data_IF_046357544775
#
_entry.id   IF_046357544775
#
_cell.length_a   1.000
_cell.length_b   1.000
_cell.length_c   1.000
_cell.angle_alpha   90.00
_cell.angle_beta   90.00
_cell.angle_gamma   90.00
#
_symmetry.space_group_name_H-M   'P 1'
#
loop_
_entity.id
_entity.type
_entity.pdbx_description
1 polymer ?
#
# COMPACT_ATOMS: atom_id res chain seq x y z
N UNK A 1 22.34 -6.43 -13.17
CA UNK A 1 20.45 -6.97 -13.15
C UNK A 1 20.66 -6.08 -14.46
N UNK A 2 20.06 -6.67 -15.45
CA UNK A 2 20.06 -5.86 -17.17
C UNK A 2 18.36 -5.82 -16.80
N UNK A 3 17.90 -4.31 -17.04
CA UNK A 3 16.65 -3.60 -17.12
C UNK A 3 14.80 -4.66 -17.39
N UNK A 4 15.33 -5.58 -17.97
CA UNK A 4 14.33 -6.25 -18.94
C UNK A 4 13.79 -7.39 -18.62
N UNK A 5 14.01 -7.63 -17.15
CA UNK A 5 13.09 -8.93 -16.27
C UNK A 5 12.55 -8.58 -14.62
N UNK A 6 12.90 -6.89 -14.42
CA UNK A 6 12.06 -6.89 -12.58
C UNK A 6 10.58 -6.96 -12.94
N UNK A 7 9.87 -7.59 -12.63
CA UNK A 7 8.52 -7.50 -12.38
C UNK A 7 7.81 -7.13 -10.60
N UNK A 8 7.38 -6.23 -11.25
CA UNK A 8 6.82 -5.64 -9.86
C UNK A 8 5.54 -6.57 -9.35
N UNK A 9 5.74 -6.37 -7.64
CA UNK A 9 5.03 -7.26 -7.02
C UNK A 9 4.01 -6.72 -6.01
N UNK A 10 2.91 -6.65 -6.03
CA UNK A 10 1.94 -6.04 -4.93
C UNK A 10 1.41 -6.65 -4.14
N UNK A 11 0.96 -6.54 -2.95
CA UNK A 11 0.30 -7.05 -1.91
C UNK A 11 -1.32 -6.58 -1.25
N UNK A 12 -2.13 -6.88 -0.82
CA UNK A 12 -3.08 -6.19 0.08
C UNK A 12 -2.55 -6.28 1.34
N UNK A 13 -2.50 -5.22 2.17
CA UNK A 13 -2.84 -5.16 3.20
C UNK A 13 -4.12 -5.35 3.76
N UNK A 14 -4.82 -6.29 4.50
CA UNK A 14 -5.57 -6.36 5.67
C UNK A 14 -5.13 -6.11 6.95
N UNK A 15 -6.34 -5.47 7.58
CA UNK A 15 -5.78 -5.14 9.14
C UNK A 15 -6.97 -4.16 9.48
N UNK A 16 -6.96 -4.02 10.47
CA UNK A 16 -7.65 -3.28 11.51
C UNK A 16 -7.19 -1.97 12.40
N UNK A 17 -7.85 -1.10 12.88
CA UNK A 17 -7.16 0.20 13.79
C UNK A 17 -7.72 -0.34 15.05
N UNK A 18 -6.67 -0.04 15.85
CA UNK A 18 -7.02 0.06 17.40
C UNK A 18 -6.12 1.16 18.13
N UNK A 19 -6.90 2.05 18.65
CA UNK A 19 -6.39 3.67 18.81
C UNK A 19 -5.60 3.87 17.54
N UNK A 20 -4.65 5.07 18.20
CA UNK A 20 -3.41 5.37 16.75
C UNK A 20 -2.67 3.81 16.23
N UNK A 21 -2.88 3.07 16.13
CA UNK A 21 -2.20 2.03 15.86
C UNK A 21 -2.85 1.05 14.47
N UNK A 22 -2.71 0.86 13.82
CA UNK A 22 -2.68 -0.06 12.73
C UNK A 22 -2.40 -1.11 12.81
N UNK A 23 -2.98 -2.70 12.59
CA UNK A 23 -2.49 -4.09 12.45
C UNK A 23 -2.88 -4.63 11.32
N UNK A 24 -2.01 -4.71 10.40
CA UNK A 24 -1.97 -5.22 9.40
C UNK A 24 -1.17 -7.05 9.22
N UNK A 25 -1.96 -7.62 7.80
CA UNK A 25 -1.50 -8.54 7.54
C UNK A 25 -1.18 -8.38 5.81
N UNK A 26 -0.49 -9.15 5.05
CA UNK A 26 -0.17 -9.14 3.79
C UNK A 26 -0.42 -10.41 3.81
N UNK A 27 -2.08 -9.73 2.47
CA UNK A 27 -2.56 -11.23 2.19
C UNK A 27 -2.57 -10.87 0.66
N UNK A 28 -2.02 -12.38 -0.19
CA UNK A 28 -2.44 -12.51 -1.62
C UNK A 28 -0.93 -11.67 -2.46
N UNK A 29 -0.57 -12.64 -3.07
CA UNK A 29 0.62 -12.05 -4.35
C UNK A 29 -0.16 -12.21 -5.30
N UNK A 30 -0.22 -10.84 -6.23
CA UNK A 30 -0.52 -10.75 -7.55
C UNK A 30 0.89 -10.26 -8.20
N UNK A 31 1.31 -11.06 -8.77
CA UNK A 31 2.55 -11.15 -9.99
C UNK A 31 1.76 -9.82 -10.86
N UNK A 32 2.41 -9.21 -11.50
CA UNK A 32 1.64 -8.17 -12.73
C UNK A 32 2.94 -7.46 -12.56
N UNK A 33 3.12 -6.88 -14.19
CA UNK A 33 3.64 -5.68 -15.13
C UNK A 33 3.51 -4.17 -13.95
N UNK A 34 4.70 -3.46 -14.09
CA UNK A 34 4.71 -2.20 -13.92
C UNK A 34 3.31 -1.17 -14.51
N UNK A 35 2.65 -1.09 -13.24
CA UNK A 35 1.19 -0.26 -13.15
C UNK A 35 -0.08 -0.91 -13.12
N UNK A 36 0.15 -2.05 -13.66
CA UNK A 36 -1.17 -3.29 -13.80
C UNK A 36 -0.90 -4.20 -13.68
N UNK A 37 -1.33 -4.39 -11.86
CA UNK A 37 -1.67 -5.20 -11.26
C UNK A 37 -3.05 -6.45 -11.41
N UNK A 38 -3.15 -7.65 -12.12
CA UNK A 38 -4.56 -7.95 -12.11
C UNK A 38 -4.74 -8.73 -10.54
N UNK A 39 -5.69 -7.46 -10.07
CA UNK A 39 -6.69 -7.73 -9.25
C UNK A 39 -7.45 -8.83 -9.41
N UNK A 40 -8.29 -9.94 -8.52
CA UNK A 40 -9.63 -10.24 -8.53
C UNK A 40 -10.58 -9.29 -8.09
N UNK A 41 -10.76 -8.36 -7.83
CA UNK A 41 -11.70 -7.09 -7.66
C UNK A 41 -12.77 -7.80 -6.70
N UNK A 42 -13.36 -8.69 -7.34
CA UNK A 42 -14.59 -9.98 -6.89
C UNK A 42 -14.19 -9.88 -5.11
N UNK A 43 -13.25 -10.67 -5.74
CA UNK A 43 -12.67 -11.56 -4.13
C UNK A 43 -11.84 -10.06 -3.33
N UNK A 44 -11.75 -9.80 -3.52
CA UNK A 44 -10.73 -8.30 -2.67
C UNK A 44 -12.27 -7.54 -2.02
N UNK A 45 -12.69 -7.01 -2.77
CA UNK A 45 -14.09 -6.13 -2.35
C UNK A 45 -14.94 -6.95 -1.05
N UNK A 46 -14.96 -7.82 -1.44
CA UNK A 46 -15.61 -9.20 -0.28
C UNK A 46 -15.29 -8.58 1.34
N UNK A 47 -13.88 -7.79 1.25
CA UNK A 47 -13.35 -7.37 2.62
C UNK A 47 -12.81 -6.27 2.43
N UNK A 48 -13.58 -5.57 1.84
CA UNK A 48 -13.23 -4.09 1.57
C UNK A 48 -12.80 -3.06 3.21
N UNK A 49 -14.13 -3.41 3.97
CA UNK A 49 -13.85 -2.97 4.93
C UNK A 49 -12.45 -2.79 6.04
N UNK A 50 -11.90 -4.20 5.67
CA UNK A 50 -10.45 -4.83 6.47
C UNK A 50 -9.12 -4.44 5.63
N UNK A 51 -9.63 -3.69 3.99
CA UNK A 51 -8.31 -3.47 3.30
C UNK A 51 -7.75 -2.02 4.28
N UNK A 52 -6.43 -2.23 4.78
CA UNK A 52 -5.80 -0.91 5.04
C UNK A 52 -4.94 -0.14 4.11
N UNK A 53 -4.39 -1.16 3.38
CA UNK A 53 -3.49 -0.44 1.96
C UNK A 53 -2.92 -1.45 1.11
N UNK A 54 -1.69 -1.24 0.69
CA UNK A 54 -1.34 -2.17 -0.67
C UNK A 54 0.41 -2.07 0.18
N UNK A 55 1.10 -2.94 -0.37
CA UNK A 55 3.01 -3.03 -0.64
C UNK A 55 3.18 -3.14 -2.06
N UNK A 56 3.75 -2.43 -2.68
CA UNK A 56 4.58 -3.24 -3.82
C UNK A 56 5.67 -2.82 -3.58
N UNK A 57 6.83 -3.49 -5.03
CA UNK A 57 7.96 -3.60 -5.02
C UNK A 57 8.10 -2.16 -6.07
N UNK A 58 9.88 -1.38 -5.70
CA UNK A 58 10.33 -0.85 -6.86
C UNK A 58 11.95 -1.49 -6.97
N UNK A 59 12.05 -1.21 -8.26
CA UNK A 59 13.58 -1.41 -8.32
C UNK A 59 14.82 -0.99 -8.06
N UNK A 60 14.17 0.75 -7.52
CA UNK A 60 14.63 1.68 -6.55
C UNK A 60 14.57 2.20 -6.07
N UNK A 61 14.43 2.79 -5.33
CA UNK A 61 14.41 3.70 -4.39
C UNK A 61 12.76 3.36 -3.69
N UNK A 62 12.44 4.35 -2.16
CA UNK A 62 11.65 3.72 -1.24
C UNK A 62 10.37 5.16 -1.20
N UNK A 63 10.48 6.06 -2.59
CA UNK A 63 9.37 6.83 -2.56
C UNK A 63 8.26 6.93 -3.45
N UNK A 64 6.99 6.93 -3.43
CA UNK A 64 5.86 6.82 -4.02
C UNK A 64 6.36 7.77 -5.76
N UNK A 65 6.05 6.64 -7.02
CA UNK A 65 6.27 7.63 -7.97
C UNK A 65 4.73 8.20 -8.47
N UNK A 66 4.42 9.17 -9.25
CA UNK A 66 3.33 9.76 -10.16
C UNK A 66 2.06 8.56 -10.24
N UNK A 67 2.51 7.37 -10.80
CA UNK A 67 1.73 6.34 -10.84
C UNK A 67 0.91 6.07 -9.58
N UNK A 68 1.71 5.56 -8.50
CA UNK A 68 1.22 5.20 -7.18
C UNK A 68 0.44 5.98 -7.11
N UNK A 69 0.91 7.71 -7.05
CA UNK A 69 0.04 8.30 -6.32
C UNK A 69 -1.83 8.39 -7.03
N UNK A 70 -1.78 8.20 -8.18
CA UNK A 70 -2.55 8.01 -9.34
C UNK A 70 -3.54 7.50 -8.40
N UNK A 71 -2.78 6.17 -8.31
CA UNK A 71 -3.89 4.40 -7.90
C UNK A 71 -4.03 4.74 -6.33
N UNK A 72 -3.00 5.54 -5.67
CA UNK A 72 -3.34 5.19 -3.95
C UNK A 72 -4.85 6.39 -3.88
N UNK A 73 -4.31 7.44 -4.99
CA UNK A 73 -5.57 8.78 -5.15
C UNK A 73 -7.23 8.21 -5.46
N UNK A 74 -6.89 6.95 -6.17
CA UNK A 74 -8.50 6.11 -6.51
C UNK A 74 -8.65 5.39 -5.66
N UNK A 75 -7.87 4.75 -4.83
CA UNK A 75 -8.38 3.74 -3.75
C UNK A 75 -8.68 4.74 -2.79
N UNK A 76 -8.35 5.65 -2.16
CA UNK A 76 -8.32 6.20 -1.31
C UNK A 76 -9.96 7.35 -1.36
N UNK A 77 -10.07 7.78 -2.52
CA UNK A 77 -11.26 8.14 -3.36
C UNK A 77 -12.36 6.62 -3.22
N UNK A 78 -11.88 5.69 -3.77
CA UNK A 78 -13.23 4.68 -3.62
C UNK A 78 -13.39 4.09 -2.42
N UNK A 79 -12.55 4.05 -1.48
CA UNK A 79 -12.81 3.16 -0.15
C UNK A 79 -13.16 4.38 1.12
N UNK A 80 -13.46 5.36 0.47
CA UNK A 80 -13.39 6.24 1.43
C UNK A 80 -12.55 7.13 2.49
N UNK A 81 -11.30 6.20 2.60
CA UNK A 81 -10.86 5.75 3.96
C UNK A 81 -9.15 6.08 3.89
N UNK A 82 -8.32 6.97 4.93
CA UNK A 82 -6.88 6.51 4.93
C UNK A 82 -6.44 5.07 4.85
N UNK A 83 -5.42 5.16 3.28
CA UNK A 83 -4.36 4.06 3.37
C UNK A 83 -2.89 3.82 3.21
N UNK A 84 -2.55 2.86 3.85
CA UNK A 84 -1.26 2.54 3.64
C UNK A 84 -0.73 1.78 2.25
N UNK A 85 0.32 3.40 1.63
CA UNK A 85 1.57 2.38 0.81
C UNK A 85 2.70 1.94 1.34
N UNK A 86 2.72 1.17 1.45
CA UNK A 86 4.22 0.25 1.25
C UNK A 86 5.03 0.35 0.23
N UNK A 87 6.16 0.54 0.23
CA UNK A 87 7.53 0.45 -1.14
C UNK A 87 8.19 -0.18 -0.08
N UNK A 88 8.85 -1.46 -1.15
CA UNK A 88 9.93 -2.40 -0.90
C UNK A 88 11.05 -2.02 -1.93
N UNK A 89 12.24 -2.19 -1.55
CA UNK A 89 12.79 -3.00 -2.82
C UNK A 89 13.83 -3.79 -1.78
N UNK A 90 14.94 -4.32 -2.33
CA UNK A 90 15.79 -5.18 -2.07
C UNK A 90 16.28 -5.42 -0.92
N UNK A 91 16.15 -4.12 -0.31
CA UNK A 91 17.22 -3.78 1.04
C UNK A 91 15.91 -3.49 2.34
N UNK A 92 15.52 -2.65 1.89
CA UNK A 92 14.65 -1.57 3.23
C UNK A 92 13.01 -1.41 2.15
N UNK A 93 12.14 -1.19 3.30
CA UNK A 93 10.83 -0.91 2.91
C UNK A 93 10.27 0.75 3.61
N UNK A 94 9.27 1.38 2.85
CA UNK A 94 8.89 2.51 3.57
C UNK A 94 7.38 2.44 3.74
N UNK A 95 6.67 3.16 4.43
CA UNK A 95 5.21 3.22 4.41
C UNK A 95 5.23 4.65 4.35
N UNK A 96 3.77 4.71 3.90
CA UNK A 96 3.24 6.14 3.38
C UNK A 96 1.42 6.20 3.86
N UNK A 97 1.13 7.00 4.62
CA UNK A 97 -0.51 7.17 4.79
C UNK A 97 -0.98 8.24 3.99
N UNK A 98 -2.06 7.33 2.84
CA UNK A 98 -2.22 8.49 1.78
C UNK A 98 -3.52 9.20 2.57
N UNK A 99 -3.97 9.86 2.97
CA UNK A 99 -5.51 10.78 3.35
C UNK A 99 -5.83 11.65 2.35
N UNK A 100 -7.10 11.97 2.36
CA UNK A 100 -7.95 12.86 1.97
C UNK A 100 -7.73 14.15 2.40
N UNK A 101 -7.43 15.52 2.34
CA UNK A 101 -7.40 16.80 3.43
C UNK A 101 -8.72 17.27 3.05
N UNK A 102 -9.09 18.34 4.11
CA UNK A 102 -10.11 19.09 4.15
C UNK A 102 -10.42 19.68 2.55
N UNK A 103 -9.67 19.90 2.02
CA UNK A 103 -9.64 20.46 0.88
C UNK A 103 -9.38 19.48 -0.46
N UNK A 104 -10.26 18.47 0.06
CA UNK A 104 -10.90 17.18 -0.92
C UNK A 104 -9.18 16.63 -1.61
N UNK A 105 -8.10 17.40 -1.89
CA UNK A 105 -6.71 16.83 -2.15
C UNK A 105 -6.49 15.58 -1.59
N UNK A 106 -6.12 14.12 -2.11
CA UNK A 106 -5.13 13.42 -1.49
C UNK A 106 -3.94 13.99 -1.16
N UNK A 107 -3.49 13.34 0.01
CA UNK A 107 -1.79 13.71 0.23
C UNK A 107 -1.30 12.60 0.93
N UNK A 108 -0.09 12.34 1.30
CA UNK A 108 0.44 11.28 1.60
C UNK A 108 1.77 11.87 2.80
N UNK A 109 1.90 11.24 3.79
CA UNK A 109 3.23 11.36 4.51
C UNK A 109 3.91 9.95 4.80
N UNK A 110 5.12 9.97 5.59
CA UNK A 110 5.44 8.97 5.98
C UNK A 110 5.02 8.76 7.45
N UNK A 111 5.03 7.13 7.46
CA UNK A 111 4.65 6.10 8.62
C UNK A 111 5.61 5.50 9.94
N UNK A 112 5.51 5.87 10.75
CA UNK A 112 6.72 4.28 11.13
C UNK A 112 5.78 2.94 11.39
N UNK A 113 6.18 2.53 11.61
CA UNK A 113 6.09 1.12 11.40
C UNK A 113 6.89 -0.14 11.71
N UNK A 114 6.91 -1.20 12.11
CA UNK A 114 7.37 -2.64 12.78
C UNK A 114 6.66 -2.97 12.11
N UNK A 115 7.78 -4.03 11.34
CA UNK A 115 7.00 -5.75 10.80
C UNK A 115 7.78 -6.82 11.64
N UNK A 116 6.74 -8.30 11.98
CA UNK A 116 7.11 -9.53 12.65
C UNK A 116 6.67 -9.94 12.02
N UNK A 117 7.45 -11.23 11.00
CA UNK A 117 6.54 -12.07 10.07
C UNK A 117 6.07 -11.21 9.41
N UNK A 118 5.04 -11.74 8.99
CA UNK A 118 3.36 -11.22 8.33
C UNK A 118 2.58 -10.35 8.82
N UNK A 119 3.20 -9.83 10.07
CA UNK A 119 2.65 -8.70 11.14
C UNK A 119 3.12 -7.24 10.21
N UNK A 120 2.44 -6.61 10.44
CA UNK A 120 2.95 -4.93 9.85
C UNK A 120 1.80 -4.20 11.33
N UNK A 121 2.83 -3.61 12.35
CA UNK A 121 2.19 -2.64 13.06
C UNK A 121 2.59 -1.32 12.36
N UNK A 122 1.42 0.25 12.07
CA UNK A 122 1.69 1.17 11.52
C UNK A 122 0.97 2.11 12.57
N UNK A 123 2.11 3.25 13.42
CA UNK A 123 1.40 4.52 13.88
C UNK A 123 1.08 5.20 13.01
N UNK A 124 -0.20 5.71 13.28
CA UNK A 124 -0.91 7.39 12.59
C UNK A 124 -1.12 8.15 13.63
N UNK A 125 -0.07 8.95 13.77
CA UNK A 125 -0.08 10.45 14.93
C UNK A 125 0.33 11.55 13.99
#
# INVERSE_FOLDING_TARGET
>A
MTIKEFKENCWIIYGFKKNNILYGYQIHESTGNLASVDFNWKKILKYRSRIIGFNHTHLSGLTPSSIDDNTMAGWVKALEKPLICGIRDNKEQSMYLYERKSNQKISYRPVLFKKTGNLIRIRIW
#
